data_IF_219403705670
#
_entry.id   IF_219403705670
#
_cell.length_a   1.000
_cell.length_b   1.000
_cell.length_c   1.000
_cell.angle_alpha   90.00
_cell.angle_beta   90.00
_cell.angle_gamma   90.00
#
_symmetry.space_group_name_H-M   'P 1'
#
loop_
_entity.id
_entity.type
_entity.pdbx_description
1 polymer ?
#
# COMPACT_ATOMS: atom_id res chain seq x y z
N UNK A 1 7.93 -11.42 -8.18
CA UNK A 1 9.20 -11.76 -9.21
C UNK A 1 8.91 -11.20 -10.36
N UNK A 2 10.28 -10.66 -10.91
CA UNK A 2 10.24 -10.41 -12.30
C UNK A 2 10.73 -11.57 -13.41
N UNK A 3 9.32 -12.24 -13.74
CA UNK A 3 8.80 -13.06 -14.20
C UNK A 3 8.77 -12.95 -15.58
N UNK A 4 9.34 -12.34 -16.33
CA UNK A 4 9.39 -11.77 -17.62
C UNK A 4 8.07 -12.38 -18.81
N UNK A 5 7.77 -14.12 -18.34
CA UNK A 5 7.20 -14.35 -19.04
C UNK A 5 6.61 -15.42 -17.90
N UNK A 6 5.60 -15.40 -17.80
CA UNK A 6 4.50 -15.97 -16.61
C UNK A 6 3.52 -16.85 -17.57
N UNK A 7 3.97 -17.96 -17.36
CA UNK A 7 3.35 -19.18 -17.78
C UNK A 7 1.91 -19.43 -17.24
N UNK A 8 0.41 -19.86 -17.53
CA UNK A 8 -0.68 -20.42 -17.21
C UNK A 8 -0.87 -21.17 -17.39
N UNK A 9 -2.03 -22.44 -17.10
CA UNK A 9 -2.75 -23.04 -17.18
C UNK A 9 -4.20 -21.92 -17.27
N UNK A 10 -4.64 -22.19 -18.19
CA UNK A 10 -5.86 -21.53 -18.46
C UNK A 10 -6.74 -23.35 -18.55
N UNK A 11 -8.25 -22.74 -17.94
CA UNK A 11 -9.23 -23.66 -18.10
C UNK A 11 -10.56 -23.22 -18.83
N UNK A 12 -10.85 -23.85 -20.00
CA UNK A 12 -12.55 -23.74 -20.69
C UNK A 12 -13.03 -23.91 -19.56
N UNK A 13 -14.15 -22.62 -19.50
CA UNK A 13 -14.99 -22.88 -18.19
C UNK A 13 -16.75 -22.39 -19.58
N UNK A 14 -17.42 -23.06 -19.67
CA UNK A 14 -18.57 -22.70 -20.55
C UNK A 14 -19.07 -20.95 -19.96
N UNK A 15 -18.83 -20.30 -20.57
CA UNK A 15 -19.91 -19.15 -20.10
C UNK A 15 -21.94 -19.22 -20.30
N UNK A 16 -22.39 -18.65 -19.63
CA UNK A 16 -23.96 -18.65 -19.93
C UNK A 16 -24.20 -18.29 -21.28
N UNK A 17 -23.71 -17.78 -22.14
CA UNK A 17 -23.59 -17.60 -23.63
C UNK A 17 -23.62 -18.71 -25.09
N UNK A 18 -23.10 -20.12 -24.05
CA UNK A 18 -22.52 -20.54 -24.94
C UNK A 18 -21.02 -20.21 -25.81
N UNK A 19 -20.41 -19.23 -25.38
CA UNK A 19 -18.99 -19.05 -25.44
C UNK A 19 -18.12 -20.02 -24.20
N UNK A 20 -17.18 -20.12 -24.88
CA UNK A 20 -15.88 -21.05 -24.05
C UNK A 20 -14.89 -19.16 -23.21
N UNK A 21 -15.30 -19.57 -22.38
CA UNK A 21 -14.08 -18.29 -21.46
C UNK A 21 -12.75 -19.10 -21.23
N UNK A 22 -11.73 -18.72 -21.10
CA UNK A 22 -10.57 -19.65 -20.56
C UNK A 22 -9.95 -18.76 -19.20
N UNK A 23 -10.25 -19.08 -18.22
CA UNK A 23 -9.88 -18.76 -16.99
C UNK A 23 -8.43 -19.29 -16.55
N UNK A 24 -7.43 -18.21 -16.29
CA UNK A 24 -6.32 -18.46 -15.22
C UNK A 24 -6.59 -19.37 -14.07
N UNK A 25 -6.59 -20.70 -13.78
CA UNK A 25 -6.61 -21.68 -13.18
C UNK A 25 -4.74 -21.70 -11.84
N UNK A 26 -4.13 -21.29 -12.79
CA UNK A 26 -2.44 -22.18 -11.67
C UNK A 26 -1.41 -21.01 -13.07
N UNK A 27 -0.75 -20.55 -12.56
CA UNK A 27 0.59 -19.64 -12.84
C UNK A 27 1.40 -21.09 -12.56
N UNK A 28 2.18 -21.08 -13.54
CA UNK A 28 3.12 -22.72 -13.62
C UNK A 28 4.44 -21.63 -13.62
N UNK A 29 5.30 -22.58 -12.64
CA UNK A 29 6.61 -22.04 -12.48
C UNK A 29 7.48 -23.56 -12.10
N UNK A 30 8.73 -23.22 -13.44
CA UNK A 30 9.54 -23.96 -13.19
C UNK A 30 9.52 -25.11 -14.70
N UNK A 31 10.68 -25.79 -15.36
CA UNK A 31 10.74 -26.75 -16.07
C UNK A 31 9.65 -27.63 -16.66
N UNK A 32 9.23 -28.40 -15.06
CA UNK A 32 8.81 -29.68 -14.90
C UNK A 32 7.22 -29.48 -14.62
N UNK A 33 6.81 -28.19 -14.00
CA UNK A 33 5.64 -27.89 -14.00
C UNK A 33 5.18 -27.19 -15.07
N UNK A 34 5.33 -26.72 -16.18
CA UNK A 34 5.20 -26.25 -17.88
C UNK A 34 5.07 -27.40 -18.56
N UNK A 35 6.03 -28.47 -18.46
CA UNK A 35 6.04 -29.96 -18.72
C UNK A 35 4.82 -30.42 -18.69
N UNK A 36 4.49 -31.04 -17.49
CA UNK A 36 3.13 -31.59 -16.72
C UNK A 36 1.88 -31.02 -17.76
N UNK A 37 1.65 -29.79 -17.50
CA UNK A 37 0.65 -29.03 -17.94
C UNK A 37 0.17 -28.98 -19.66
N UNK A 38 2.10 -28.70 -19.97
CA UNK A 38 1.65 -28.97 -21.11
C UNK A 38 1.27 -30.33 -22.24
N UNK A 39 1.51 -31.32 -21.20
CA UNK A 39 1.06 -33.09 -21.69
C UNK A 39 -0.49 -32.70 -21.16
N UNK A 40 -0.94 -32.29 -20.00
CA UNK A 40 -2.30 -32.22 -19.23
C UNK A 40 -3.45 -31.09 -20.66
N UNK A 41 -2.52 -30.29 -21.15
CA UNK A 41 -3.07 -29.56 -22.17
C UNK A 41 -3.17 -30.19 -24.07
N UNK A 42 -2.28 -31.28 -23.98
CA UNK A 42 -2.07 -32.11 -24.64
C UNK A 42 -3.52 -33.31 -24.89
N UNK A 43 -3.81 -34.10 -23.88
CA UNK A 43 -4.90 -35.13 -22.99
C UNK A 43 -6.03 -34.44 -23.42
N UNK A 44 -6.25 -32.87 -23.19
CA UNK A 44 -7.60 -32.95 -23.34
C UNK A 44 -7.48 -31.45 -23.87
N UNK A 45 -7.42 -30.95 -25.08
CA UNK A 45 -7.43 -29.44 -25.65
C UNK A 45 -8.53 -28.90 -25.22
N UNK A 46 -9.61 -29.36 -25.17
CA UNK A 46 -10.96 -28.88 -25.03
C UNK A 46 -10.86 -27.89 -23.55
N UNK A 47 -10.47 -28.50 -22.86
CA UNK A 47 -10.97 -28.13 -21.37
C UNK A 47 -9.54 -27.25 -20.97
N UNK A 48 -8.64 -27.65 -21.19
CA UNK A 48 -6.94 -26.99 -21.08
C UNK A 48 -6.14 -26.30 -21.65
N UNK A 49 -5.48 -25.15 -21.45
CA UNK A 49 -4.26 -24.47 -22.06
C UNK A 49 -3.07 -24.26 -21.94
N UNK A 50 -2.03 -24.25 -22.21
CA UNK A 50 -1.03 -23.43 -21.80
C UNK A 50 -0.87 -22.29 -22.45
N UNK A 51 -0.84 -20.89 -21.78
CA UNK A 51 -0.48 -19.92 -21.93
C UNK A 51 0.22 -19.01 -21.50
N UNK A 52 1.00 -18.04 -22.30
CA UNK A 52 2.41 -17.33 -21.82
C UNK A 52 1.98 -16.07 -22.28
N UNK A 53 2.07 -15.31 -21.71
CA UNK A 53 1.89 -13.87 -20.96
C UNK A 53 2.86 -13.35 -21.28
N UNK A 54 3.70 -12.45 -22.02
CA UNK A 54 4.55 -11.67 -22.27
C UNK A 54 4.70 -10.44 -21.44
N UNK A 55 5.96 -9.53 -20.98
CA UNK A 55 5.92 -8.48 -20.40
C UNK A 55 5.08 -7.48 -21.10
N UNK A 56 4.68 -6.85 -21.89
CA UNK A 56 4.13 -6.37 -22.67
C UNK A 56 2.47 -6.42 -22.49
N UNK A 57 2.06 -7.26 -22.31
CA UNK A 57 0.81 -7.58 -21.77
C UNK A 57 0.47 -7.94 -20.38
N UNK A 58 1.35 -8.35 -19.61
CA UNK A 58 1.69 -7.99 -18.08
C UNK A 58 1.38 -6.51 -17.95
N UNK A 59 2.49 -5.80 -18.51
CA UNK A 59 2.39 -4.19 -18.22
C UNK A 59 1.10 -3.34 -18.91
N UNK A 60 0.64 -4.05 -19.59
CA UNK A 60 -1.13 -3.84 -20.05
C UNK A 60 -2.06 -3.93 -19.13
N UNK A 61 -1.89 -4.69 -17.68
CA UNK A 61 -3.11 -4.72 -16.89
C UNK A 61 -2.92 -3.57 -16.19
N UNK A 62 -4.29 -3.19 -15.40
CA UNK A 62 -4.52 -1.71 -14.95
C UNK A 62 -4.36 -2.23 -13.57
N UNK A 63 -4.23 -3.57 -12.56
CA UNK A 63 -4.25 -3.77 -11.49
C UNK A 63 -3.03 -3.75 -11.34
N UNK A 64 -1.67 -4.13 -12.25
CA UNK A 64 -0.63 -3.87 -11.82
C UNK A 64 0.05 -2.71 -11.69
N UNK A 65 -0.31 -1.50 -12.62
CA UNK A 65 0.30 -0.21 -11.88
C UNK A 65 -0.58 0.79 -10.95
N UNK A 66 -1.55 0.19 -10.41
CA UNK A 66 -2.65 0.84 -9.21
C UNK A 66 -1.60 -0.03 -8.09
N UNK A 67 -1.42 -1.80 -8.04
CA UNK A 67 -0.50 -2.27 -7.03
C UNK A 67 0.65 -1.06 -6.87
N UNK A 68 1.28 -0.99 -7.86
CA UNK A 68 2.64 -0.48 -7.69
C UNK A 68 2.38 0.87 -7.42
N UNK A 69 1.45 1.52 -7.09
CA UNK A 69 1.32 3.14 -7.26
C UNK A 69 1.20 3.28 -5.57
N UNK A 70 -0.01 2.04 -5.13
CA UNK A 70 -0.45 2.05 -3.71
C UNK A 70 1.09 1.23 -3.07
N UNK A 71 2.33 0.81 -3.70
CA UNK A 71 3.22 0.41 -2.75
C UNK A 71 4.63 1.60 -2.67
N UNK A 72 4.13 2.41 -3.80
CA UNK A 72 5.16 3.98 -3.63
C UNK A 72 4.63 4.77 -2.66
N UNK A 73 3.46 5.52 -2.66
CA UNK A 73 2.17 5.88 -1.77
C UNK A 73 3.02 5.13 -0.03
N UNK A 74 2.75 4.02 -0.21
CA UNK A 74 2.91 3.35 1.45
C UNK A 74 4.53 3.60 1.41
N UNK A 75 5.44 2.72 1.00
CA UNK A 75 6.80 2.96 0.79
C UNK A 75 7.36 4.65 1.29
N UNK A 76 7.35 5.68 0.78
CA UNK A 76 7.46 6.85 0.43
C UNK A 76 6.71 7.90 1.77
N UNK A 77 5.76 7.16 2.16
CA UNK A 77 4.68 7.69 3.15
C UNK A 77 3.43 9.15 2.88
N UNK A 78 3.93 8.71 1.62
CA UNK A 78 3.28 10.13 0.88
C UNK A 78 1.20 10.11 0.97
N UNK A 79 1.34 11.18 1.48
CA UNK A 79 -0.06 11.60 2.15
C UNK A 79 -0.97 11.14 3.60
N UNK A 80 0.29 10.75 4.50
CA UNK A 80 -0.01 10.41 5.52
C UNK A 80 0.50 11.82 6.77
N UNK A 81 0.39 12.84 5.72
CA UNK A 81 1.19 14.22 6.99
C UNK A 81 2.45 14.52 6.93
N UNK A 82 2.86 13.45 7.29
CA UNK A 82 4.52 12.72 7.95
C UNK A 82 5.26 13.76 7.69
N UNK A 83 5.61 14.02 5.83
CA UNK A 83 6.79 14.68 5.12
C UNK A 83 6.11 16.24 5.42
N UNK A 84 4.84 16.69 5.32
CA UNK A 84 4.30 18.29 5.99
C UNK A 84 4.92 18.10 7.05
N UNK A 85 4.11 17.38 8.26
CA UNK A 85 4.79 17.86 9.51
C UNK A 85 6.86 17.73 9.96
N UNK A 86 7.23 17.25 9.13
CA UNK A 86 8.84 17.39 9.59
C UNK A 86 9.09 18.65 8.69
N UNK A 87 8.83 18.60 7.07
CA UNK A 87 9.01 20.43 6.75
C UNK A 87 8.65 21.32 7.45
N UNK A 88 7.88 21.42 8.40
CA UNK A 88 7.18 22.99 9.17
C UNK A 88 8.57 22.63 10.17
N UNK A 89 9.75 22.04 10.49
CA UNK A 89 10.35 21.98 11.84
C UNK A 89 11.73 22.68 10.24
N UNK A 90 11.85 22.70 8.95
CA UNK A 90 12.76 23.30 8.51
C UNK A 90 12.68 24.78 8.38
N UNK A 91 13.70 25.52 7.84
CA UNK A 91 13.94 27.40 8.15
C UNK A 91 13.82 27.55 6.13
N UNK A 92 13.37 28.62 5.43
CA UNK A 92 12.98 29.09 4.66
C UNK A 92 14.38 29.00 3.61
N UNK A 93 15.63 28.44 4.16
CA UNK A 93 16.97 28.34 3.47
C UNK A 93 17.27 27.42 3.38
N UNK A 94 16.47 26.16 3.60
CA UNK A 94 17.13 24.81 3.68
C UNK A 94 16.61 23.65 2.56
N UNK A 95 17.54 23.22 1.84
CA UNK A 95 17.58 22.78 0.48
C UNK A 95 16.11 21.70 0.36
N UNK A 96 14.86 21.68 0.10
CA UNK A 96 14.34 20.58 -0.06
C UNK A 96 14.30 19.74 -1.12
N UNK A 97 14.42 20.52 -2.69
CA UNK A 97 14.44 19.71 -3.70
C UNK A 97 15.87 18.37 -3.54
N UNK A 98 16.83 18.83 -3.26
CA UNK A 98 17.87 18.30 -3.13
C UNK A 98 17.97 16.97 -2.01
N UNK A 99 17.19 17.61 -0.59
CA UNK A 99 16.67 16.34 0.46
C UNK A 99 15.68 15.48 -0.27
N UNK A 100 15.42 16.01 -0.74
CA UNK A 100 13.59 15.28 -1.02
C UNK A 100 14.05 14.11 -2.37
N UNK A 101 14.99 14.62 -3.13
CA UNK A 101 15.68 13.59 -4.31
C UNK A 101 16.15 12.88 -3.30
N UNK A 102 17.50 12.89 -2.84
CA UNK A 102 18.32 12.21 -2.01
C UNK A 102 17.60 11.23 -1.06
N UNK A 103 16.56 11.76 -0.65
CA UNK A 103 16.01 10.95 0.57
C UNK A 103 14.89 9.48 0.06
N UNK A 104 14.51 10.06 -1.71
CA UNK A 104 13.25 9.43 -2.02
C UNK A 104 14.25 8.15 -2.81
N UNK A 105 15.43 8.60 -3.67
CA UNK A 105 16.61 7.61 -4.26
C UNK A 105 17.62 6.71 -3.19
N UNK A 106 17.49 7.25 -2.24
CA UNK A 106 17.92 6.43 -1.16
C UNK A 106 17.18 5.32 -0.82
N UNK A 107 16.33 5.98 -0.49
CA UNK A 107 14.72 4.83 -0.05
C UNK A 107 14.09 3.78 -0.81
N UNK A 108 14.19 4.52 -2.23
CA UNK A 108 13.85 3.46 -3.09
C UNK A 108 15.05 2.07 -3.80
N UNK A 109 16.37 2.51 -3.50
CA UNK A 109 17.77 2.09 -3.37
C UNK A 109 17.59 0.79 -2.44
N UNK A 110 17.18 1.20 -1.47
CA UNK A 110 17.35 0.26 -0.53
C UNK A 110 16.25 -0.76 -0.71
N UNK A 111 14.91 -0.22 -0.35
CA UNK A 111 13.66 -1.03 -1.05
C UNK A 111 13.97 -2.14 -1.87
N UNK A 112 14.06 -1.22 -3.41
CA UNK A 112 14.19 -2.09 -4.57
C UNK A 112 15.30 -2.99 -4.80
N UNK A 113 16.21 -2.00 -4.76
CA UNK A 113 17.60 -2.89 -5.01
C UNK A 113 17.76 -3.84 -3.99
N UNK A 114 18.19 -3.12 -2.50
CA UNK A 114 19.02 -4.03 -1.68
C UNK A 114 17.85 -5.01 -0.73
N UNK A 115 16.97 -4.65 -0.55
CA UNK A 115 15.46 -5.41 -0.36
C UNK A 115 14.73 -6.48 -1.52
N UNK A 116 15.09 -6.17 -2.45
CA UNK A 116 14.71 -7.15 -3.48
C UNK A 116 16.33 -8.39 -3.67
N UNK A 117 17.04 -7.62 -3.91
CA UNK A 117 18.59 -8.70 -3.91
C UNK A 117 18.79 -9.63 -2.87
N UNK A 118 18.11 -9.13 -1.71
CA UNK A 118 18.12 -10.03 -0.59
C UNK A 118 17.05 -11.06 -0.38
N UNK A 119 15.30 -10.35 -0.67
CA UNK A 119 14.86 -11.31 -0.31
C UNK A 119 14.17 -12.35 -1.25
N UNK A 120 14.68 -12.15 -2.44
CA UNK A 120 14.66 -12.81 -4.06
C UNK A 120 15.22 -13.88 -3.78
N UNK A 121 16.73 -13.92 -3.53
CA UNK A 121 17.38 -15.26 -3.64
C UNK A 121 17.38 -16.32 -2.56
N UNK A 122 16.56 -16.02 -0.94
CA UNK A 122 16.55 -16.28 -0.01
C UNK A 122 15.40 -17.17 -0.59
N UNK A 123 14.31 -16.70 -0.88
CA UNK A 123 12.52 -16.60 -1.34
C UNK A 123 12.94 -17.96 -2.36
N UNK A 124 14.37 -18.05 -3.38
CA UNK A 124 14.31 -18.71 -4.18
C UNK A 124 14.52 -20.07 -3.96
N UNK A 125 15.94 -19.86 -3.21
CA UNK A 125 16.42 -20.37 -2.27
C UNK A 125 15.99 -21.85 -1.42
N UNK A 126 14.38 -21.12 -0.54
CA UNK A 126 14.02 -21.82 0.41
C UNK A 126 12.51 -22.80 -0.06
N UNK A 127 12.15 -21.44 -0.24
CA UNK A 127 10.39 -22.03 -1.10
C UNK A 127 10.46 -22.53 -2.70
N UNK A 128 11.64 -22.46 -3.38
CA UNK A 128 11.83 -23.19 -5.02
C UNK A 128 10.80 -22.13 -5.25
N UNK A 129 11.23 -21.93 -6.69
CA UNK A 129 10.38 -21.13 -7.50
C UNK A 129 8.72 -21.43 -7.57
N UNK A 130 8.02 -22.68 -7.65
CA UNK A 130 6.56 -22.79 -7.41
C UNK A 130 6.09 -22.27 -6.07
N UNK A 131 7.04 -22.21 -4.85
CA UNK A 131 7.02 -21.31 -3.92
C UNK A 131 6.42 -20.28 -3.78
N UNK A 132 7.12 -19.78 -4.46
CA UNK A 132 6.87 -18.38 -4.80
C UNK A 132 5.63 -17.85 -5.67
N UNK A 133 5.39 -18.96 -6.35
CA UNK A 133 4.23 -18.27 -7.45
C UNK A 133 3.09 -18.09 -6.92
N UNK A 134 2.66 -18.84 -5.99
CA UNK A 134 1.70 -19.36 -5.06
C UNK A 134 0.65 -18.35 -4.20
N UNK A 135 1.50 -16.52 -4.46
CA UNK A 135 0.87 -15.99 -3.60
C UNK A 135 1.42 -15.41 -2.31
N UNK A 136 2.53 -15.82 -2.14
CA UNK A 136 2.89 -15.89 -0.67
C UNK A 136 3.28 -14.16 -0.68
N UNK A 137 2.90 -14.14 0.80
CA UNK A 137 2.49 -12.55 1.22
C UNK A 137 3.98 -12.28 1.95
N UNK A 138 4.60 -10.96 1.89
CA UNK A 138 5.73 -10.37 2.47
C UNK A 138 5.50 -11.11 3.67
N UNK A 139 4.47 -10.92 4.59
CA UNK A 139 4.63 -11.48 6.11
C UNK A 139 5.01 -12.87 5.94
N UNK A 140 4.67 -13.97 4.84
CA UNK A 140 4.84 -15.47 4.76
C UNK A 140 6.19 -15.50 4.63
N UNK A 141 6.92 -14.59 3.50
CA UNK A 141 8.14 -14.35 3.35
C UNK A 141 8.94 -13.96 4.63
N UNK A 142 8.99 -13.01 5.05
CA UNK A 142 9.68 -12.63 6.49
C UNK A 142 9.85 -13.49 7.51
N UNK A 143 8.45 -13.96 8.07
CA UNK A 143 8.30 -15.06 8.87
C UNK A 143 8.03 -16.29 9.14
N UNK A 144 8.00 -16.58 7.82
CA UNK A 144 7.86 -18.48 7.56
C UNK A 144 9.37 -19.07 6.70
N UNK A 145 9.71 -18.12 5.36
CA UNK A 145 11.02 -18.27 4.92
C UNK A 145 12.19 -18.25 5.50
N UNK A 146 12.59 -17.04 6.43
CA UNK A 146 13.79 -16.45 6.45
C UNK A 146 13.94 -17.40 8.01
N UNK A 147 13.23 -17.80 8.60
CA UNK A 147 13.62 -18.50 9.79
C UNK A 147 13.90 -19.35 10.07
N UNK A 148 13.48 -19.98 8.20
CA UNK A 148 14.08 -21.23 8.13
C UNK A 148 15.32 -21.83 7.22
N UNK A 149 15.65 -20.56 6.67
CA UNK A 149 17.02 -19.89 6.23
C UNK A 149 18.08 -19.70 7.21
N UNK A 150 17.68 -18.82 8.14
CA UNK A 150 18.50 -18.60 9.79
C UNK A 150 18.77 -19.94 10.40
N UNK A 151 17.45 -21.38 10.64
CA UNK A 151 17.98 -22.37 10.62
C UNK A 151 18.98 -23.50 10.19
N UNK A 152 19.19 -23.43 8.92
CA UNK A 152 19.84 -24.23 7.98
C UNK A 152 21.86 -23.34 7.92
N UNK A 153 21.74 -22.62 8.54
CA UNK A 153 22.89 -21.54 8.55
C UNK A 153 23.67 -21.84 9.86
N UNK A 154 25.21 -22.22 9.53
CA UNK A 154 25.81 -22.31 10.99
C UNK A 154 25.89 -20.69 11.51
N UNK A 155 25.71 -21.14 13.28
CA UNK A 155 25.58 -19.35 13.74
C UNK A 155 23.95 -19.37 13.37
N UNK A 156 23.10 -19.40 12.81
CA UNK A 156 21.63 -19.10 12.32
C UNK A 156 21.04 -18.56 13.98
N UNK A 157 20.85 -18.54 15.04
CA UNK A 157 20.26 -18.27 16.10
C UNK A 157 20.61 -17.30 16.58
N UNK A 158 21.89 -16.05 15.82
CA UNK A 158 23.01 -15.10 16.42
C UNK A 158 22.21 -14.19 15.13
N UNK A 159 22.49 -14.87 13.76
CA UNK A 159 21.86 -13.93 12.84
C UNK A 159 20.46 -13.96 12.74
N UNK A 160 19.55 -14.86 13.17
CA UNK A 160 17.99 -14.73 13.06
C UNK A 160 17.88 -13.62 14.10
N UNK A 161 18.42 -13.23 15.20
CA UNK A 161 18.43 -12.53 15.88
C UNK A 161 18.09 -11.24 15.76
N UNK A 162 19.82 -10.89 14.92
CA UNK A 162 20.39 -9.87 14.68
C UNK A 162 19.34 -9.37 13.59
N UNK A 163 19.05 -10.41 12.78
CA UNK A 163 17.76 -9.82 11.61
C UNK A 163 16.43 -9.10 12.32
N UNK A 164 15.84 -10.06 12.91
CA UNK A 164 14.12 -9.42 13.50
C UNK A 164 14.54 -8.42 14.72
N UNK A 165 15.83 -8.29 15.25
CA UNK A 165 16.10 -6.73 16.45
C UNK A 165 16.02 -5.65 15.06
N UNK A 166 17.17 -5.89 14.10
CA UNK A 166 17.14 -4.88 13.15
C UNK A 166 15.79 -4.60 12.80
N UNK A 167 14.76 -5.84 12.37
CA UNK A 167 13.56 -5.44 11.60
C UNK A 167 12.64 -4.57 12.89
N UNK A 168 12.63 -4.56 14.30
CA UNK A 168 12.32 -4.68 15.47
C UNK A 168 12.36 -2.97 15.08
N UNK A 169 13.51 -2.48 15.08
CA UNK A 169 14.03 -1.16 15.22
C UNK A 169 13.79 -0.50 14.19
N UNK A 170 13.50 -1.20 12.93
CA UNK A 170 13.27 -0.72 11.74
C UNK A 170 11.62 -0.52 12.05
N UNK A 171 11.23 -0.96 12.51
CA UNK A 171 9.21 -0.78 12.85
C UNK A 171 9.09 -0.07 13.89
N UNK A 172 10.10 -0.04 14.89
CA UNK A 172 9.95 1.20 15.86
C UNK A 172 10.19 2.71 15.23
N UNK A 173 11.08 2.86 14.39
CA UNK A 173 11.40 3.93 13.60
C UNK A 173 9.77 4.40 12.93
N UNK A 174 9.77 3.74 12.26
CA UNK A 174 8.52 4.06 11.41
C UNK A 174 7.60 4.40 12.15
N UNK A 175 7.09 3.32 13.06
CA UNK A 175 5.89 3.63 14.30
C UNK A 175 6.19 5.13 15.06
N UNK A 176 7.32 5.93 15.79
CA UNK A 176 7.73 7.35 15.55
C UNK A 176 7.24 8.14 14.64
N UNK A 177 7.45 8.20 13.51
CA UNK A 177 7.30 8.77 12.40
C UNK A 177 6.02 8.85 12.01
N UNK A 178 5.15 8.08 12.18
CA UNK A 178 3.85 8.51 11.65
C UNK A 178 3.04 8.81 12.82
N UNK A 179 3.35 8.58 14.17
CA UNK A 179 2.72 9.69 14.95
C UNK A 179 2.77 10.76 15.39
N UNK A 180 4.07 11.61 14.86
CA UNK A 180 4.53 12.73 14.21
C UNK A 180 2.59 14.02 14.32
N UNK A 181 2.31 13.44 12.69
CA UNK A 181 1.09 14.52 12.76
C UNK A 181 0.15 14.55 13.43
N UNK A 182 -0.18 13.01 14.00
CA UNK A 182 -0.81 13.45 14.76
C UNK A 182 -0.92 13.59 16.44
N UNK A 183 0.50 14.14 16.98
CA UNK A 183 0.66 14.79 17.96
C UNK A 183 1.12 16.17 17.38
N UNK A 184 1.47 16.35 16.11
CA UNK A 184 1.40 17.78 16.09
C UNK A 184 -0.04 18.40 15.95
N UNK A 185 -0.93 17.55 15.50
CA UNK A 185 -2.77 17.96 15.22
C UNK A 185 -3.19 17.95 16.58
N UNK A 186 -2.82 16.98 17.73
CA UNK A 186 -3.55 17.21 18.93
C UNK A 186 -3.16 18.54 19.44
N UNK A 187 -1.54 18.87 19.60
CA UNK A 187 -0.95 20.29 20.20
C UNK A 187 -1.61 21.71 19.77
N UNK A 188 -2.26 21.50 18.15
CA UNK A 188 -2.28 22.47 17.83
C UNK A 188 -3.46 22.53 17.99
N UNK A 189 -4.65 21.81 18.46
CA UNK A 189 -6.54 21.68 18.12
C UNK A 189 -6.71 21.74 19.73
N UNK A 190 -5.99 21.27 20.55
CA UNK A 190 -6.28 21.30 21.91
C UNK A 190 -5.87 22.26 22.61
N UNK A 191 -4.40 22.58 22.09
CA UNK A 191 -3.50 23.16 22.84
C UNK A 191 -3.03 22.96 24.67
N UNK A 192 -3.17 21.62 24.43
CA UNK A 192 -2.13 20.82 25.52
C UNK A 192 -0.65 20.25 25.32
N UNK A 193 -0.28 20.44 26.36
CA UNK A 193 1.31 20.45 26.16
C UNK A 193 1.80 18.82 25.95
N UNK A 194 2.76 19.12 24.84
CA UNK A 194 2.81 18.07 24.14
C UNK A 194 3.06 16.41 25.13
N UNK A 195 3.49 16.15 26.59
CA UNK A 195 3.62 14.81 27.07
C UNK A 195 2.04 14.45 26.96
N UNK A 196 0.77 15.47 27.08
CA UNK A 196 -0.27 15.17 26.89
C UNK A 196 -1.05 14.79 25.72
N UNK A 197 -0.38 15.32 24.86
CA UNK A 197 -0.94 14.97 22.97
C UNK A 197 -0.33 13.46 23.24
N UNK A 198 0.67 12.83 23.44
CA UNK A 198 1.76 11.89 23.51
C UNK A 198 0.54 10.89 24.08
N UNK A 199 0.45 11.11 25.44
CA UNK A 199 -0.41 10.38 26.05
C UNK A 199 -1.71 9.52 25.59
N UNK A 200 -2.53 10.52 25.04
CA UNK A 200 -3.54 10.99 24.44
C UNK A 200 -3.18 9.90 23.02
N UNK A 201 -2.59 10.41 22.42
CA UNK A 201 -2.52 9.44 21.14
C UNK A 201 -1.72 7.80 21.37
N UNK A 202 -1.12 7.80 22.49
CA UNK A 202 -0.28 6.51 22.71
C UNK A 202 -1.52 5.70 23.60
N UNK A 203 -2.68 6.58 24.22
CA UNK A 203 -3.89 5.49 24.36
C UNK A 203 -4.64 5.46 23.32
N UNK A 204 -5.26 6.32 22.54
CA UNK A 204 -5.55 5.35 20.98
C UNK A 204 -5.14 4.43 20.47
N UNK A 205 -3.85 4.88 20.44
CA UNK A 205 -3.04 3.80 19.67
C UNK A 205 -2.86 2.16 20.28
N UNK A 206 -3.02 2.40 21.80
CA UNK A 206 -2.79 1.10 22.52
C UNK A 206 -4.20 0.36 22.30
N UNK A 207 -5.28 1.11 22.33
CA UNK A 207 -6.27 0.62 22.18
C UNK A 207 -6.99 -0.06 20.95
N UNK A 208 -6.43 0.39 19.52
CA UNK A 208 -6.35 -0.13 18.38
C UNK A 208 -5.55 -0.96 18.12
N UNK A 209 -3.94 -1.41 18.74
CA UNK A 209 -3.63 -2.47 19.09
C UNK A 209 -3.94 -3.60 19.30
N UNK A 210 -4.81 -3.16 20.65
CA UNK A 210 -5.47 -4.13 21.32
C UNK A 210 -6.95 -4.53 20.74
N UNK A 211 -6.90 -3.94 19.84
CA UNK A 211 -8.65 -4.57 18.88
C UNK A 211 -8.04 -5.42 17.92
N UNK A 212 -6.92 -5.38 17.58
CA UNK A 212 -5.92 -5.95 16.14
C UNK A 212 -5.37 -7.41 17.10
N UNK A 213 -4.94 -7.19 18.30
CA UNK A 213 -4.53 -8.58 18.86
C UNK A 213 -5.54 -9.12 19.37
N UNK A 214 -6.49 -8.69 20.06
CA UNK A 214 -7.57 -9.88 20.51
C UNK A 214 -8.82 -10.02 18.88
N UNK A 215 -8.73 -9.48 18.00
CA UNK A 215 -9.59 -10.17 16.41
C UNK A 215 -8.29 -10.31 15.34
N UNK A 216 -7.41 -11.17 16.18
CA UNK A 216 -5.72 -11.74 15.32
C UNK A 216 -6.14 -12.76 14.51
N UNK A 217 -7.74 -13.44 14.56
CA UNK A 217 -8.11 -14.74 13.79
C UNK A 217 -8.09 -14.61 11.73
N UNK A 218 -6.87 -15.33 11.65
CA UNK A 218 -7.06 -15.23 10.42
C UNK A 218 -6.15 -13.75 9.72
N UNK A 219 -5.93 -12.94 10.35
CA UNK A 219 -5.04 -12.04 10.23
C UNK A 219 -6.43 -10.59 9.78
N UNK A 220 -7.31 -11.00 9.64
CA UNK A 220 -8.76 -10.41 9.13
C UNK A 220 -8.64 -9.00 9.76
N UNK A 221 -8.30 -8.70 10.75
CA UNK A 221 -8.34 -7.69 11.70
C UNK A 221 -7.62 -6.19 10.95
N UNK A 222 -6.54 -7.00 10.83
CA UNK A 222 -4.81 -6.63 10.72
C UNK A 222 -5.16 -5.79 9.03
N UNK A 223 -5.46 -6.99 8.15
CA UNK A 223 -5.99 -6.45 6.68
C UNK A 223 -6.76 -5.84 6.18
N UNK A 224 -8.22 -6.21 7.04
CA UNK A 224 -8.93 -5.01 7.03
C UNK A 224 -8.49 -3.86 7.27
N UNK A 225 -8.05 -3.30 8.54
CA UNK A 225 -7.57 -2.34 8.92
C UNK A 225 -6.36 -1.07 7.99
N UNK A 226 -5.23 -1.80 7.74
CA UNK A 226 -4.53 -2.05 6.71
C UNK A 226 -4.65 -1.34 4.97
N UNK A 227 -5.57 -2.30 4.50
CA UNK A 227 -6.28 -1.76 2.91
C UNK A 227 -7.38 -0.48 3.62
N UNK A 228 -8.19 -0.56 4.67
CA UNK A 228 -8.89 0.53 4.67
C UNK A 228 -8.38 1.89 5.03
N UNK A 229 -7.38 1.76 5.65
CA UNK A 229 -6.44 3.28 6.87
C UNK A 229 -4.92 3.21 5.78
N UNK A 230 -4.41 1.84 5.72
CA UNK A 230 -3.05 2.11 4.86
C UNK A 230 -3.21 2.28 3.73
N UNK A 231 -4.33 2.02 2.58
CA UNK A 231 -4.18 2.13 1.04
C UNK A 231 -5.31 3.29 0.71
N UNK A 232 -6.56 2.70 1.20
CA UNK A 232 -7.84 3.76 0.50
C UNK A 232 -7.76 5.20 1.25
N UNK A 233 -7.54 5.56 2.40
CA UNK A 233 -7.51 6.32 2.85
C UNK A 233 -6.62 7.55 2.69
N UNK A 234 -5.72 6.90 2.56
CA UNK A 234 -4.47 7.62 2.32
C UNK A 234 -3.87 8.03 0.96
N UNK A 235 -4.75 7.00 0.14
CA UNK A 235 -4.68 7.09 -1.32
C UNK A 235 -6.00 8.83 -1.55
N UNK A 236 -7.28 8.45 -1.09
CA UNK A 236 -7.61 9.62 -1.08
C UNK A 236 -7.02 11.02 -0.53
N UNK A 237 -6.56 11.15 0.39
CA UNK A 237 -5.69 11.88 1.57
C UNK A 237 -4.44 12.68 0.84
N UNK A 238 -3.76 11.95 -0.32
CA UNK A 238 -2.84 12.27 -1.19
C UNK A 238 -3.32 12.94 -2.32
N UNK A 239 -4.65 12.50 -3.17
CA UNK A 239 -5.69 13.50 -3.67
C UNK A 239 -5.94 14.50 -3.74
N UNK A 240 -6.62 14.41 -2.77
CA UNK A 240 -6.91 15.99 -1.92
C UNK A 240 -5.49 16.78 -1.65
N UNK A 241 -4.56 16.35 -1.37
CA UNK A 241 -3.22 16.92 -1.56
C UNK A 241 -2.99 17.83 -2.70
N UNK A 242 -2.45 17.07 -3.73
CA UNK A 242 -2.36 17.32 -4.53
C UNK A 242 -2.87 18.16 -5.36
N UNK A 243 -4.06 18.19 -5.17
CA UNK A 243 -4.89 18.58 -5.84
C UNK A 243 -4.62 20.44 -5.20
N UNK A 244 -5.10 19.98 -3.95
CA UNK A 244 -4.92 22.03 -3.17
C UNK A 244 -3.33 22.15 -3.44
N UNK A 245 -2.62 21.53 -3.63
CA UNK A 245 -1.01 21.90 -4.14
C UNK A 245 -1.53 22.53 -5.19
N UNK A 246 -1.58 21.49 -6.27
CA UNK A 246 -1.80 22.05 -7.66
C UNK A 246 -2.39 23.20 -8.12
N UNK A 247 -3.18 23.47 -7.62
CA UNK A 247 -5.11 24.12 -7.67
C UNK A 247 -5.13 25.56 -6.80
N UNK A 248 -4.84 25.34 -5.49
CA UNK A 248 -5.09 26.14 -4.53
C UNK A 248 -3.95 26.49 -3.96
N UNK A 249 -2.94 26.45 -3.64
CA UNK A 249 -1.75 26.76 -3.15
C UNK A 249 -0.82 27.63 -4.76
N UNK A 250 -1.46 26.98 -5.63
CA UNK A 250 -0.78 27.83 -7.03
C UNK A 250 0.62 27.17 -7.07
N UNK A 251 0.56 26.39 -8.55
CA UNK A 251 1.88 25.75 -8.66
C UNK A 251 3.24 26.10 -8.86
N UNK A 252 2.62 27.98 -9.44
CA UNK A 252 3.85 28.58 -9.67
C UNK A 252 4.29 29.66 -8.15
N UNK A 253 3.81 29.54 -7.60
CA UNK A 253 4.19 30.21 -5.81
C UNK A 253 4.64 29.09 -5.31
N UNK A 254 4.19 27.54 -5.73
CA UNK A 254 4.44 26.22 -4.60
C UNK A 254 6.59 26.22 -5.50
N UNK A 255 6.37 26.40 -6.75
CA UNK A 255 8.01 26.27 -7.27
C UNK A 255 8.40 27.37 -7.11
N UNK A 256 8.30 28.49 -6.59
CA UNK A 256 9.35 29.60 -6.17
C UNK A 256 9.94 29.55 -4.74
N UNK A 257 8.73 28.60 -4.31
CA UNK A 257 9.20 28.01 -2.66
C UNK A 257 10.32 27.41 -2.53
N UNK A 258 9.74 26.31 -3.50
CA UNK A 258 10.85 25.10 -4.11
C UNK A 258 12.30 25.91 -4.01
N UNK A 259 12.26 26.35 -5.28
CA UNK A 259 13.92 27.05 -5.52
C UNK A 259 14.18 27.99 -4.38
N UNK A 260 13.36 28.44 -3.23
CA UNK A 260 14.17 29.00 -2.29
C UNK A 260 15.00 28.38 -1.50
N UNK A 261 16.81 28.74 -1.33
CA UNK A 261 17.23 27.96 -0.66
C UNK A 261 17.77 26.35 -1.35
N UNK A 262 16.85 26.06 -2.47
CA UNK A 262 17.84 24.98 -3.34
C UNK A 262 19.17 25.26 -3.95
N UNK A 263 20.03 24.21 -3.70
CA UNK A 263 20.92 23.61 -4.78
C UNK A 263 21.08 23.26 -6.12
N UNK A 264 19.76 22.78 -6.45
CA UNK A 264 18.73 22.37 -7.25
C UNK A 264 17.80 22.58 -7.89
N UNK A 265 17.79 23.25 -9.09
CA UNK A 265 16.33 23.57 -9.53
C UNK A 265 15.19 22.59 -10.77
N UNK A 266 14.38 22.41 -9.73
CA UNK A 266 13.35 21.62 -10.65
C UNK A 266 13.10 22.10 -12.22
N UNK A 267 13.02 21.68 -13.34
CA UNK A 267 12.68 21.69 -14.56
C UNK A 267 11.35 22.47 -14.95
N UNK A 268 11.02 23.10 -15.64
CA UNK A 268 9.65 23.77 -15.41
C UNK A 268 8.18 22.24 -16.28
N UNK A 269 9.08 21.22 -16.75
CA UNK A 269 8.18 20.43 -17.34
C UNK A 269 7.08 19.74 -15.82
N UNK A 270 8.22 19.79 -15.08
CA UNK A 270 7.57 18.83 -13.59
C UNK A 270 6.62 19.79 -13.08
N UNK A 271 6.08 21.52 -13.34
CA UNK A 271 4.74 21.98 -12.73
C UNK A 271 3.49 21.32 -13.63
N UNK A 272 3.40 20.96 -14.91
CA UNK A 272 2.77 20.54 -15.95
C UNK A 272 2.66 18.87 -15.00
N UNK A 273 3.64 18.01 -14.99
CA UNK A 273 3.06 16.44 -14.62
C UNK A 273 2.70 16.71 -13.53
N UNK A 274 2.86 17.74 -11.83
CA UNK A 274 2.46 17.72 -10.69
C UNK A 274 1.02 18.41 -11.07
N UNK A 275 0.61 19.80 -11.23
CA UNK A 275 -0.45 19.93 -11.90
C UNK A 275 -1.62 18.95 -12.36
N UNK A 276 -1.37 18.67 -13.36
CA UNK A 276 -2.37 17.98 -14.59
C UNK A 276 -1.73 16.03 -14.43
N UNK A 277 -0.73 15.46 -15.02
CA UNK A 277 -0.70 14.38 -15.19
C UNK A 277 -0.89 13.75 -13.27
N UNK A 278 -0.27 13.88 -12.72
CA UNK A 278 -0.41 12.97 -11.33
C UNK A 278 -2.17 13.44 -10.76
N UNK A 279 -2.41 13.99 -10.60
CA UNK A 279 -4.22 14.22 -10.13
C UNK A 279 -4.31 13.49 -11.38
N UNK A 280 -4.88 13.38 -12.58
CA UNK A 280 -5.16 12.49 -13.52
C UNK A 280 -4.75 11.09 -13.32
N UNK A 281 -3.82 10.60 -13.35
CA UNK A 281 -3.18 9.41 -12.73
C UNK A 281 -4.12 8.65 -11.78
N UNK A 282 -4.28 9.76 -10.25
CA UNK A 282 -4.77 9.20 -9.05
C UNK A 282 -6.60 8.96 -9.52
N UNK A 283 -7.06 9.97 -9.85
CA UNK A 283 -8.25 10.23 -10.56
C UNK A 283 -8.58 8.89 -11.27
N UNK A 284 -7.87 8.24 -12.33
CA UNK A 284 -8.00 7.47 -13.09
C UNK A 284 -7.92 6.32 -12.26
N UNK A 285 -6.58 6.14 -11.50
CA UNK A 285 -6.32 4.73 -11.22
C UNK A 285 -7.88 4.75 -9.52
N UNK A 286 -8.45 5.82 -9.09
CA UNK A 286 -9.75 5.24 -8.21
C UNK A 286 -10.57 4.94 -9.12
N UNK A 287 -11.04 5.64 -9.97
CA UNK A 287 -11.92 5.47 -11.05
C UNK A 287 -12.29 4.10 -11.13
N UNK A 288 -10.88 3.58 -11.77
CA UNK A 288 -10.51 1.83 -12.24
C UNK A 288 -10.62 0.99 -11.25
N UNK A 289 -10.57 1.55 -9.73
CA UNK A 289 -10.14 0.66 -9.04
C UNK A 289 -11.94 0.61 -8.64
N UNK A 290 -12.85 1.44 -8.76
CA UNK A 290 -14.13 1.47 -8.49
C UNK A 290 -15.24 0.91 -9.27
N UNK A 291 -14.37 0.63 -10.90
CA UNK A 291 -15.14 0.13 -11.46
C UNK A 291 -15.21 -1.26 -11.39
N UNK A 292 -13.72 -2.16 -11.11
CA UNK A 292 -13.35 -3.39 -10.98
C UNK A 292 -13.70 -3.76 -9.98
N UNK A 293 -13.40 -3.47 -9.26
CA UNK A 293 -13.03 -4.30 -7.75
C UNK A 293 -14.44 -3.71 -6.80
N UNK A 294 -14.86 -2.47 -7.08
CA UNK A 294 -16.22 -2.31 -6.19
C UNK A 294 -17.18 -2.68 -7.05
N UNK A 295 -17.67 -2.50 -8.45
CA UNK A 295 -18.75 -2.78 -9.33
C UNK A 295 -18.29 -4.06 -9.87
N UNK A 296 -17.41 -4.40 -9.93
CA UNK A 296 -17.13 -6.09 -10.65
C UNK A 296 -17.56 -6.18 -11.76
N UNK A 297 -17.17 -4.85 -12.96
CA UNK A 297 -17.60 -4.90 -14.06
C UNK A 297 -17.10 -5.42 -15.24
N UNK A 298 -15.55 -6.30 -14.41
CA UNK A 298 -14.57 -7.04 -15.47
C UNK A 298 -14.95 -8.58 -14.75
N UNK A 299 -16.24 -8.75 -14.91
CA UNK A 299 -16.90 -10.35 -14.41
C UNK A 299 -15.41 -11.17 -13.59
N UNK A 300 -14.94 -10.58 -13.07
CA UNK A 300 -13.79 -11.18 -11.94
C UNK A 300 -14.76 -11.16 -10.10
N UNK A 301 -14.08 -11.57 -9.54
CA UNK A 301 -14.21 -11.74 -7.80
C UNK A 301 -14.51 -10.08 -7.56
N UNK A 302 -15.25 -9.76 -6.65
CA UNK A 302 -15.37 -8.74 -5.95
C UNK A 302 -14.51 -8.54 -4.93
N UNK A 303 -13.61 -6.89 -4.64
CA UNK A 303 -12.51 -7.26 -3.54
C UNK A 303 -12.99 -7.76 -2.31
N UNK A 304 -12.21 -9.05 -2.07
CA UNK A 304 -12.68 -9.27 -0.55
C UNK A 304 -12.87 -8.51 0.84
N UNK A 305 -12.12 -7.51 0.43
CA UNK A 305 -12.66 -6.36 1.72
C UNK A 305 -13.96 -6.07 1.66
N UNK A 306 -14.45 -5.49 0.57
CA UNK A 306 -15.93 -5.39 0.16
C UNK A 306 -17.02 -6.53 0.66
N UNK A 307 -16.42 -7.54 -0.02
CA UNK A 307 -17.21 -9.19 0.12
C UNK A 307 -16.90 -9.29 2.03
N UNK A 308 -16.20 -8.99 2.19
CA UNK A 308 -15.80 -9.38 4.12
C UNK A 308 -17.00 -7.95 4.87
N UNK A 309 -17.22 -7.03 4.58
CA UNK A 309 -18.05 -5.94 4.73
C UNK A 309 -19.57 -6.19 4.53
N UNK A 310 -20.19 -6.62 3.52
CA UNK A 310 -21.23 -6.79 2.84
C UNK A 310 -21.97 -7.79 2.99
N UNK A 311 -20.99 -8.79 3.06
CA UNK A 311 -21.08 -10.30 2.55
C UNK A 311 -21.68 -10.08 0.77
N UNK A 312 -21.47 -11.74 0.36
CA UNK A 312 -21.85 -11.57 -0.93
C UNK A 312 -23.57 -12.97 -1.04
N UNK A 313 -24.00 -12.19 -0.91
CA UNK A 313 -25.64 -13.59 -1.09
C UNK A 313 -25.69 -14.20 -2.24
N UNK A 314 -24.60 -14.08 -2.89
CA UNK A 314 -24.94 -14.97 -4.66
C UNK A 314 -23.83 -15.89 -4.33
N UNK A 315 -22.93 -15.86 -3.70
CA UNK A 315 -21.87 -16.62 -2.85
C UNK A 315 -21.92 -17.36 -1.96
N UNK A 316 -23.05 -16.82 -1.04
CA UNK A 316 -23.54 -18.09 0.49
C UNK A 316 -22.47 -17.46 1.11
N UNK A 317 -21.72 -15.92 1.30
CA UNK A 317 -20.51 -16.00 2.24
C UNK A 317 -21.12 -14.69 2.97
N UNK A 318 -21.19 -15.44 4.21
CA UNK A 318 -22.18 -14.20 5.51
C UNK A 318 -20.57 -13.22 5.63
N UNK A 319 -21.21 -11.92 5.71
CA UNK A 319 -20.56 -10.74 5.87
C UNK A 319 -19.83 -11.01 7.22
N UNK A 320 -18.22 -10.92 7.43
CA UNK A 320 -16.98 -10.88 8.79
C UNK A 320 -17.61 -9.68 9.51
N UNK A 321 -17.25 -10.36 11.01
CA UNK A 321 -18.18 -9.28 12.33
C UNK A 321 -17.21 -8.64 12.30
N UNK A 322 -15.65 -9.39 12.57
CA UNK A 322 -14.33 -8.46 12.61
C UNK A 322 -14.67 -7.44 11.63
N UNK A 323 -14.62 -7.60 10.47
CA UNK A 323 -14.06 -6.85 9.28
C UNK A 323 -14.98 -5.66 9.95
N UNK A 324 -16.22 -5.68 10.09
CA UNK A 324 -17.73 -4.40 10.58
C UNK A 324 -17.19 -3.81 11.86
N UNK A 325 -16.26 -4.53 12.84
CA UNK A 325 -15.80 -4.10 13.81
C UNK A 325 -14.91 -3.03 13.61
N UNK A 326 -13.84 -3.32 12.85
CA UNK A 326 -12.23 -2.67 12.59
C UNK A 326 -12.73 -1.64 11.25
N UNK A 327 -13.93 -1.46 10.95
CA UNK A 327 -14.30 -0.25 10.04
C UNK A 327 -15.52 0.74 11.50
N UNK A 328 -15.96 0.25 12.09
CA UNK A 328 -16.34 0.59 13.12
C UNK A 328 -15.71 1.71 14.16
N UNK A 329 -14.51 1.09 14.68
CA UNK A 329 -13.33 1.40 14.98
C UNK A 329 -12.50 2.91 14.06
N UNK A 330 -12.53 2.23 12.74
CA UNK A 330 -12.02 3.48 11.73
C UNK A 330 -13.09 4.82 11.99
N UNK A 331 -13.96 4.65 11.90
CA UNK A 331 -15.34 5.46 12.10
C UNK A 331 -15.51 6.14 13.38
N UNK A 332 -15.60 5.55 14.42
CA UNK A 332 -15.40 6.43 15.76
C UNK A 332 -13.77 6.90 16.04
N UNK A 333 -12.83 6.49 15.59
CA UNK A 333 -11.60 7.62 15.52
C UNK A 333 -11.88 8.61 14.59
N UNK A 334 -11.98 8.58 13.39
CA UNK A 334 -12.45 9.66 12.71
C UNK A 334 -13.77 10.90 13.44
N UNK A 335 -14.78 10.38 13.62
CA UNK A 335 -15.79 11.55 14.37
C UNK A 335 -14.74 11.48 15.74
N UNK A 336 -14.14 11.46 16.41
CA UNK A 336 -13.25 11.73 17.29
C UNK A 336 -12.27 12.50 17.06
N UNK A 337 -11.90 12.67 16.03
CA UNK A 337 -10.66 14.07 15.19
C UNK A 337 -11.13 14.74 14.66
N UNK A 338 -12.16 14.29 14.39
CA UNK A 338 -13.80 15.58 13.38
C UNK A 338 -14.41 16.54 14.29
N UNK A 339 -14.58 15.99 15.78
CA UNK A 339 -15.35 16.49 17.04
C UNK A 339 -13.93 17.77 17.53
N UNK A 340 -12.89 16.86 17.76
CA UNK A 340 -11.66 17.78 18.33
C UNK A 340 -11.17 18.77 17.23
N UNK A 341 -11.16 18.72 16.01
CA UNK A 341 -10.97 19.41 14.78
C UNK A 341 -12.06 20.74 14.49
N UNK A 342 -13.21 20.65 14.79
CA UNK A 342 -14.48 21.26 14.80
C UNK A 342 -14.62 22.33 16.13
N UNK A 343 -14.07 21.82 17.55
CA UNK A 343 -14.19 22.42 18.63
C UNK A 343 -12.70 23.89 18.34
N UNK A 344 -11.86 23.73 18.09
CA UNK A 344 -10.38 24.46 17.51
C UNK A 344 -11.22 25.70 16.54
N UNK A 345 -11.07 26.96 17.93
CA UNK A 345 -11.47 28.25 17.59
C UNK A 345 -10.31 29.15 16.60
N UNK A 346 -9.17 28.06 16.20
CA UNK A 346 -8.59 28.39 15.30
C UNK A 346 -8.62 27.98 13.90
N UNK A 347 -9.20 27.20 13.39
CA UNK A 347 -9.83 26.75 12.00
C UNK A 347 -10.83 27.52 11.91
N UNK A 348 -11.95 28.02 12.91
CA UNK A 348 -13.02 28.60 12.51
C UNK A 348 -12.87 29.93 12.24
N UNK A 349 -11.76 30.62 13.07
CA UNK A 349 -10.93 31.81 12.35
C UNK A 349 -10.68 32.06 11.26
N UNK A 350 -9.70 31.07 10.63
CA UNK A 350 -9.24 30.63 9.35
C UNK A 350 -10.10 30.76 8.27
N UNK A 351 -11.53 29.83 8.65
CA UNK A 351 -12.86 29.96 7.95
C UNK A 351 -13.27 30.91 7.45
N UNK A 352 -13.66 32.11 8.25
CA UNK A 352 -14.22 33.04 8.62
C UNK A 352 -13.25 33.88 8.14
N UNK A 353 -12.08 34.22 7.95
CA UNK A 353 -11.40 35.04 7.13
C UNK A 353 -10.71 35.03 5.86
N UNK A 354 -11.64 33.72 5.29
CA UNK A 354 -11.31 33.50 3.78
C UNK A 354 -12.69 33.37 2.90
N UNK A 355 -13.66 33.30 3.76
CA UNK A 355 -14.73 33.81 3.75
C UNK A 355 -15.32 35.49 3.24
#
# INVERSE_FOLDING_TARGET
MWNPQKVFLEQATPTVDNSVEWVQERELVGKEAIYSAKIQAQDDPEHYRVRTISVIEQLKKPKLWLAAAGQLFFSLTVGFGVIASYASYLSNKDDIVLSSLAATSANEFTEVALGGLITLPAAVAFLGIAGMSGGTSLFSLGFNALPMVFSSMPGGNLFGFLFFFLLFLASVSGCISTLQPGIAFLEEATQINRKQSVAILGFVTAFGASFVLYFSEGITALDTLDFWVGTFLIFITATIFIILFGWVLGIDTAFEEAHRGSAIQLPRFFKWIIKYLCPLFLLTIFGFWITLDVLGLDRGTIDHHIIDLIGNEAEGISANRTARLAIGLIVSVGIFYALLASGVKRYTEITAKNR
#
